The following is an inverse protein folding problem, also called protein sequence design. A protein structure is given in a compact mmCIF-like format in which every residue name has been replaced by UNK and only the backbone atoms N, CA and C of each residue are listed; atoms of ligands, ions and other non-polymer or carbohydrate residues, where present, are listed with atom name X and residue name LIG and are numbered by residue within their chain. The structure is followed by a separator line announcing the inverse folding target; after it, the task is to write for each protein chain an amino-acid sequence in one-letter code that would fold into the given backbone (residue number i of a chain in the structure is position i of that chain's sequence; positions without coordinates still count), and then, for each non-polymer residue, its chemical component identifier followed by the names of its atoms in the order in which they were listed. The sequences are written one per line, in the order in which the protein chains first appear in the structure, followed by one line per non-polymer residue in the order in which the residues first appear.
data_IF_890874011888
#
_entry.id   IF_890874011888
#
_cell.length_a   1.000
_cell.length_b   1.000
_cell.length_c   1.000
_cell.angle_alpha   90.00
_cell.angle_beta   90.00
_cell.angle_gamma   90.00
#
_symmetry.space_group_name_H-M   'P 1'
#
loop_
_entity.id
_entity.type
_entity.pdbx_description
1 polymer ?
#
# COMPACT_ATOMS: atom_id res chain seq x y z
N UNK A 1 50.40 -17.75 -38.74
CA UNK A 1 50.12 -19.48 -38.00
C UNK A 1 49.50 -18.96 -36.92
N UNK A 2 48.49 -20.21 -36.37
CA UNK A 2 47.60 -20.53 -35.13
C UNK A 2 46.91 -19.60 -35.59
N UNK A 3 45.14 -20.54 -35.56
CA UNK A 3 44.20 -20.62 -35.20
C UNK A 3 44.24 -20.78 -33.98
N UNK A 4 42.97 -19.29 -33.32
CA UNK A 4 42.26 -20.44 -32.12
C UNK A 4 40.81 -20.11 -32.61
N UNK A 5 39.84 -21.71 -32.91
CA UNK A 5 38.88 -21.87 -32.98
C UNK A 5 38.54 -22.74 -31.76
N UNK A 6 37.53 -22.04 -31.18
CA UNK A 6 35.90 -22.75 -30.30
C UNK A 6 35.11 -21.45 -29.29
N UNK A 7 34.16 -21.71 -30.08
CA UNK A 7 32.82 -21.42 -29.52
C UNK A 7 32.60 -21.43 -28.04
N UNK A 8 32.07 -20.06 -27.36
CA UNK A 8 31.08 -20.28 -26.60
C UNK A 8 29.77 -19.24 -26.37
N UNK A 9 29.08 -19.61 -26.82
CA UNK A 9 27.75 -18.94 -26.10
C UNK A 9 26.53 -17.61 -25.97
N UNK A 10 26.04 -17.44 -27.26
CA UNK A 10 24.97 -16.15 -27.29
C UNK A 10 24.04 -16.24 -26.45
N UNK A 11 23.94 -15.10 -25.25
CA UNK A 11 22.69 -14.83 -24.87
C UNK A 11 22.27 -13.13 -25.61
N UNK A 12 21.91 -12.75 -26.39
CA UNK A 12 21.32 -11.62 -26.86
C UNK A 12 19.92 -11.52 -26.34
N UNK A 13 20.13 -10.69 -24.99
CA UNK A 13 19.02 -10.61 -24.35
C UNK A 13 18.23 -9.04 -25.15
N UNK A 14 17.00 -9.45 -26.29
CA UNK A 14 16.53 -8.74 -26.66
C UNK A 14 15.70 -8.44 -25.65
N UNK A 15 15.62 -6.86 -25.22
CA UNK A 15 14.79 -5.98 -24.51
C UNK A 15 13.66 -5.75 -25.18
N UNK A 16 12.40 -6.91 -25.17
CA UNK A 16 10.84 -6.47 -25.73
C UNK A 16 10.59 -5.42 -24.52
N UNK A 17 11.04 -4.03 -25.19
CA UNK A 17 9.69 -3.29 -24.71
C UNK A 17 8.43 -3.56 -24.87
N UNK A 18 7.65 -4.29 -24.38
CA UNK A 18 6.59 -4.62 -24.87
C UNK A 18 5.62 -3.43 -24.30
N UNK A 19 5.27 -2.44 -25.85
CA UNK A 19 4.43 -1.30 -25.47
C UNK A 19 3.18 -2.49 -25.35
N UNK A 20 2.41 -2.52 -24.92
CA UNK A 20 1.01 -2.62 -24.83
C UNK A 20 0.26 -1.73 -25.99
N UNK A 21 0.35 -2.10 -27.16
CA UNK A 21 -0.53 -1.02 -28.40
C UNK A 21 -1.13 -2.02 -28.84
N UNK A 22 -2.88 -2.34 -28.18
CA UNK A 22 -3.60 -3.31 -28.72
C UNK A 22 -4.78 -1.94 -29.27
N UNK A 23 -4.66 -1.25 -30.07
CA UNK A 23 -6.03 -0.98 -30.83
C UNK A 23 -6.89 -1.97 -31.34
N UNK A 24 -7.84 -2.03 -30.57
CA UNK A 24 -8.69 -2.75 -31.49
C UNK A 24 -10.22 -2.42 -30.80
N UNK A 25 -11.14 -1.44 -31.39
CA UNK A 25 -12.66 -1.18 -31.11
C UNK A 25 -13.46 -2.47 -30.94
N UNK A 26 -13.90 -2.60 -29.82
CA UNK A 26 -15.46 -2.96 -29.45
C UNK A 26 -15.56 -2.51 -27.95
N UNK A 27 -16.71 -2.27 -28.00
CA UNK A 27 -17.46 -1.94 -26.20
C UNK A 27 -17.89 -2.95 -25.28
N UNK A 28 -16.92 -3.04 -23.96
CA UNK A 28 -17.27 -3.64 -22.56
C UNK A 28 -16.80 -2.53 -21.80
N UNK A 29 -17.32 -1.57 -21.28
CA UNK A 29 -16.48 -0.78 -20.12
C UNK A 29 -16.89 -1.69 -18.83
N UNK A 30 -15.64 -2.46 -18.79
CA UNK A 30 -15.06 -3.76 -17.32
C UNK A 30 -15.96 -2.45 -15.95
N UNK A 31 -16.83 -2.77 -15.65
CA UNK A 31 -17.00 -2.09 -14.20
C UNK A 31 -15.42 -1.76 -13.85
N UNK A 32 -15.07 -0.56 -13.77
CA UNK A 32 -13.66 -0.16 -12.72
C UNK A 32 -13.55 -0.85 -11.43
N UNK A 33 -12.64 -1.68 -11.62
CA UNK A 33 -12.54 -2.70 -10.84
C UNK A 33 -12.44 -1.81 -9.36
N UNK A 34 -12.92 -1.43 -8.67
CA UNK A 34 -12.27 -1.12 -7.20
C UNK A 34 -11.28 -1.95 -6.26
N UNK A 35 -10.55 -1.95 -6.51
CA UNK A 35 -9.31 -2.90 -6.02
C UNK A 35 -9.35 -2.32 -4.37
N UNK A 36 -9.70 -1.36 -4.05
CA UNK A 36 -9.40 -1.25 -2.16
C UNK A 36 -10.82 -1.96 -1.82
N UNK A 37 -12.05 -2.13 -2.56
CA UNK A 37 -12.92 -2.96 -1.82
C UNK A 37 -12.15 -4.09 -0.62
N UNK A 38 -12.98 -4.93 -0.21
CA UNK A 38 -12.72 -5.67 0.23
C UNK A 38 -12.38 -5.56 2.09
N UNK A 39 -11.56 -6.86 3.03
CA UNK A 39 -11.14 -6.63 4.07
C UNK A 39 -10.00 -7.06 4.32
N UNK A 40 -9.00 -5.75 4.98
CA UNK A 40 -8.28 -5.97 4.99
C UNK A 40 -7.12 -5.75 6.92
N UNK A 41 -6.16 -5.88 7.02
CA UNK A 41 -5.15 -6.49 8.02
C UNK A 41 -4.25 -5.52 8.09
N UNK A 42 -3.89 -4.74 8.56
CA UNK A 42 -2.88 -4.06 9.18
C UNK A 42 -1.56 -5.52 9.31
N UNK A 43 -0.47 -5.77 8.79
CA UNK A 43 0.75 -6.16 8.73
C UNK A 43 2.05 -5.29 8.85
N UNK A 44 2.40 -4.49 8.98
CA UNK A 44 3.19 -3.68 8.65
C UNK A 44 3.39 -2.66 9.50
N UNK A 45 4.24 -1.40 10.28
CA UNK A 45 3.89 -0.14 10.28
C UNK A 45 5.45 0.60 9.98
N UNK A 46 5.62 1.53 9.08
CA UNK A 46 6.85 2.36 9.82
C UNK A 46 7.20 3.54 10.08
N UNK A 47 7.46 3.49 11.30
CA UNK A 47 7.95 5.20 11.62
C UNK A 47 9.26 6.44 11.33
N UNK A 48 8.92 7.32 11.13
CA UNK A 48 10.47 8.18 11.09
C UNK A 48 10.25 8.67 12.31
N UNK A 49 11.47 9.02 13.21
CA UNK A 49 11.52 8.77 14.70
C UNK A 49 12.96 9.89 14.93
N UNK A 50 13.22 11.18 15.66
CA UNK A 50 14.33 11.42 15.70
C UNK A 50 15.00 10.54 16.72
N UNK A 51 15.99 10.04 16.72
CA UNK A 51 16.72 9.45 17.81
C UNK A 51 18.45 10.31 18.01
N UNK A 52 18.62 10.22 19.33
CA UNK A 52 19.93 10.63 20.14
C UNK A 52 21.10 9.98 18.84
N UNK A 53 21.70 10.69 18.40
CA UNK A 53 22.63 10.86 17.80
C UNK A 53 24.10 10.65 18.18
N UNK A 54 25.04 11.54 18.52
CA UNK A 54 26.12 12.28 19.55
C UNK A 54 26.09 13.64 20.39
N UNK A 55 26.85 13.55 21.02
CA UNK A 55 27.42 14.65 22.37
C UNK A 55 28.10 15.63 21.61
N UNK A 56 27.93 16.60 21.45
CA UNK A 56 28.86 17.80 20.65
C UNK A 56 29.45 18.03 22.05
N UNK A 57 29.53 17.79 23.45
CA UNK A 57 29.86 18.52 24.23
C UNK A 57 28.84 19.76 24.96
N UNK A 58 28.18 20.20 24.46
CA UNK A 58 26.87 21.02 25.02
C UNK A 58 25.53 20.63 24.94
N UNK A 59 25.36 20.09 23.80
CA UNK A 59 24.04 19.53 23.71
C UNK A 59 23.87 18.32 22.65
N UNK A 60 23.37 17.36 22.52
CA UNK A 60 22.88 15.74 22.19
C UNK A 60 22.14 16.43 20.14
N UNK A 61 23.09 15.55 19.69
CA UNK A 61 22.74 15.65 17.95
C UNK A 61 21.29 14.92 18.36
N UNK A 62 20.40 15.28 17.15
CA UNK A 62 19.45 14.00 16.99
C UNK A 62 19.54 13.67 15.34
N UNK A 63 19.47 12.75 14.68
CA UNK A 63 19.50 12.40 13.88
C UNK A 63 17.84 11.47 13.49
N UNK A 64 17.55 11.88 12.21
CA UNK A 64 16.15 10.90 11.76
C UNK A 64 16.21 9.11 11.43
N UNK A 65 15.26 8.63 11.54
CA UNK A 65 15.90 7.54 10.96
C UNK A 65 14.26 6.10 11.31
N UNK A 66 14.35 5.48 10.41
CA UNK A 66 12.86 4.53 9.96
C UNK A 66 12.98 3.71 10.57
N UNK A 67 11.88 3.29 11.30
CA UNK A 67 12.02 1.51 12.16
C UNK A 67 10.57 1.19 11.58
N UNK A 68 10.70 -0.14 11.50
CA UNK A 68 9.92 -0.74 11.37
C UNK A 68 9.31 -2.02 12.27
N UNK A 69 8.10 -1.39 12.33
CA UNK A 69 7.23 -2.65 13.07
C UNK A 69 6.51 -3.82 12.38
N UNK A 70 6.70 -5.55 12.16
CA UNK A 70 5.89 -5.88 11.33
C UNK A 70 5.04 -7.01 12.72
N UNK A 71 4.28 -7.45 12.26
CA UNK A 71 2.83 -8.02 13.22
C UNK A 71 2.02 -9.35 12.57
N UNK A 72 2.34 -10.58 13.33
CA UNK A 72 2.04 -11.80 12.77
C UNK A 72 0.24 -11.74 12.36
N UNK A 73 -0.32 -11.02 13.74
CA UNK A 73 -1.68 -11.10 13.95
C UNK A 73 -1.85 -9.20 14.34
N UNK A 74 -1.77 -8.17 13.39
CA UNK A 74 -2.42 -7.10 15.12
C UNK A 74 -3.87 -6.98 15.68
N UNK A 75 -4.82 -7.45 14.48
CA UNK A 75 -5.96 -7.39 14.78
C UNK A 75 -6.68 -5.82 14.14
N UNK A 76 -5.73 -5.74 13.69
CA UNK A 76 -6.42 -3.46 12.99
C UNK A 76 -6.77 -4.31 11.63
N UNK A 77 -7.84 -4.35 11.85
CA UNK A 77 -8.94 -4.23 10.24
C UNK A 77 -9.81 -3.57 9.37
N UNK A 78 -9.58 -3.41 8.88
CA UNK A 78 -10.59 -2.51 7.66
C UNK A 78 -10.93 -2.88 6.62
N UNK A 79 -12.57 -2.82 6.41
CA UNK A 79 -12.93 -3.43 5.49
C UNK A 79 -13.81 -1.53 4.68
N UNK A 80 -13.62 -2.01 3.47
CA UNK A 80 -14.42 -1.18 2.73
C UNK A 80 -15.49 -1.74 1.50
N UNK A 81 -16.35 -1.33 1.78
CA UNK A 81 -17.99 -1.45 1.58
C UNK A 81 -17.59 -0.80 -0.23
N UNK A 82 -18.49 -1.51 -1.27
CA UNK A 82 -18.92 -0.64 -2.46
C UNK A 82 -19.85 0.24 -2.77
N UNK A 83 -20.67 0.41 -1.45
CA UNK A 83 -21.22 1.73 -1.23
C UNK A 83 -20.14 3.25 -1.09
N UNK A 84 -19.11 3.50 -1.11
CA UNK A 84 -17.92 4.69 -0.67
C UNK A 84 -17.84 4.59 0.58
N UNK A 85 -18.38 3.46 1.81
CA UNK A 85 -18.23 3.39 3.42
C UNK A 85 -16.97 2.41 3.35
N UNK A 86 -16.41 2.55 4.91
CA UNK A 86 -15.51 1.77 5.61
C UNK A 86 -15.85 2.21 6.84
N UNK A 87 -15.68 0.66 7.37
CA UNK A 87 -15.44 0.13 9.09
C UNK A 87 -13.67 0.22 9.01
N UNK A 88 -13.58 0.38 10.39
CA UNK A 88 -12.31 -0.03 11.30
C UNK A 88 -12.77 -0.78 12.55
N UNK A 89 -12.02 -1.91 12.62
CA UNK A 89 -11.79 -2.96 13.71
C UNK A 89 -10.81 -2.99 14.30
N UNK A 90 -10.97 -3.45 16.07
CA UNK A 90 -10.03 -3.84 16.70
C UNK A 90 -10.58 -5.02 17.21
N UNK A 91 -9.86 -6.54 16.59
CA UNK A 91 -10.58 -7.69 16.90
C UNK A 91 -11.76 -7.73 16.11
N UNK A 92 -12.67 -7.86 17.06
CA UNK A 92 -13.89 -7.92 16.64
C UNK A 92 -15.33 -6.30 16.72
N UNK A 93 -14.46 -4.97 17.49
CA UNK A 93 -14.92 -4.39 18.05
C UNK A 93 -14.82 -3.14 16.83
N UNK A 94 -15.98 -2.68 16.26
CA UNK A 94 -15.68 -1.42 15.45
C UNK A 94 -15.24 -0.19 16.20
N UNK A 95 -14.36 0.59 16.01
CA UNK A 95 -13.59 1.23 16.51
C UNK A 95 -13.62 2.87 15.33
N UNK A 96 -13.90 2.58 14.23
CA UNK A 96 -14.43 3.76 13.48
C UNK A 96 -14.80 3.25 12.29
N UNK A 97 -15.87 5.10 11.71
CA UNK A 97 -16.65 4.19 9.98
C UNK A 97 -16.15 6.13 9.26
N UNK A 98 -16.07 5.49 8.24
CA UNK A 98 -16.06 6.82 7.53
C UNK A 98 -16.44 6.41 5.45
N UNK A 99 -16.25 7.48 4.56
CA UNK A 99 -16.36 7.00 3.23
C UNK A 99 -14.75 7.22 2.77
N UNK A 100 -14.65 7.08 1.56
CA UNK A 100 -13.69 6.93 0.95
C UNK A 100 -14.16 7.15 -0.55
N UNK A 101 -13.14 7.19 -1.51
CA UNK A 101 -13.34 7.46 -3.02
C UNK A 101 -12.18 7.60 -3.58
N UNK A 102 -12.30 7.29 -4.98
CA UNK A 102 -11.25 7.08 -5.98
C UNK A 102 -11.04 8.71 -6.28
N UNK A 103 -9.17 8.82 -6.49
CA UNK A 103 -8.74 10.28 -7.22
C UNK A 103 -8.18 10.13 -8.29
N UNK A 104 -8.29 10.92 -9.19
CA UNK A 104 -7.74 11.38 -10.51
C UNK A 104 -6.30 10.05 -11.08
N UNK A 105 -5.36 9.91 -9.58
CA UNK A 105 -4.00 9.75 -9.52
C UNK A 105 -3.81 8.35 -9.43
N UNK A 106 -5.12 7.76 -9.70
CA UNK A 106 -5.19 5.95 -8.89
C UNK A 106 -5.00 5.78 -7.87
N UNK A 107 -4.92 7.06 -7.20
CA UNK A 107 -5.07 6.58 -5.97
C UNK A 107 -6.54 6.59 -5.05
N UNK A 108 -6.56 6.05 -3.66
CA UNK A 108 -8.05 6.47 -2.75
C UNK A 108 -7.53 7.14 -2.08
N UNK A 109 -8.86 8.20 -1.42
CA UNK A 109 -8.78 8.65 -0.07
C UNK A 109 -9.82 7.88 0.58
N UNK A 110 -9.50 8.37 2.23
CA UNK A 110 -10.65 7.93 3.07
C UNK A 110 -10.44 8.79 4.07
N UNK A 111 -11.61 9.32 4.93
CA UNK A 111 -11.59 9.94 5.68
C UNK A 111 -12.89 9.42 6.60
N UNK A 112 -12.77 9.65 7.85
CA UNK A 112 -13.30 9.22 9.25
C UNK A 112 -14.59 10.10 9.48
N UNK A 113 -15.60 9.54 9.84
CA UNK A 113 -17.49 10.23 10.27
C UNK A 113 -16.44 10.57 11.75
N UNK A 114 -16.30 11.70 12.20
CA UNK A 114 -15.90 12.28 12.80
C UNK A 114 -17.30 12.89 13.82
N UNK A 115 -17.79 12.42 15.38
CA UNK A 115 -18.99 13.03 15.92
C UNK A 115 -18.48 14.23 16.27
N UNK A 116 -19.49 15.25 16.34
CA UNK A 116 -19.10 16.42 16.93
C UNK A 116 -18.43 16.80 18.13
N UNK A 117 -18.49 15.92 19.59
CA UNK A 117 -18.13 16.12 20.54
C UNK A 117 -16.31 14.81 20.08
N UNK A 118 -16.38 14.40 19.33
CA UNK A 118 -14.44 13.84 19.10
C UNK A 118 -13.96 14.57 18.63
N UNK A 119 -12.70 14.78 20.04
CA UNK A 119 -11.58 15.64 19.97
C UNK A 119 -10.27 14.71 19.75
N UNK A 120 -10.50 13.40 19.11
CA UNK A 120 -9.26 12.37 19.11
C UNK A 120 -8.62 13.07 17.92
N UNK A 121 -7.71 13.91 17.29
CA UNK A 121 -6.99 14.07 16.68
C UNK A 121 -6.20 13.19 15.58
N UNK A 122 -6.47 11.71 16.27
CA UNK A 122 -6.38 10.60 15.38
C UNK A 122 -7.33 10.05 14.34
N UNK A 123 -8.39 10.87 14.11
CA UNK A 123 -8.84 10.68 13.44
C UNK A 123 -9.30 11.75 12.21
N UNK A 124 -8.95 13.13 12.68
CA UNK A 124 -8.78 14.07 11.76
C UNK A 124 -7.84 14.11 10.94
N UNK A 125 -7.99 14.68 9.76
CA UNK A 125 -6.95 14.53 8.57
C UNK A 125 -7.70 13.73 7.39
N UNK A 126 -7.27 13.69 5.78
CA UNK A 126 -7.12 12.83 5.05
C UNK A 126 -6.40 11.63 5.08
N UNK A 127 -6.81 10.49 4.66
CA UNK A 127 -5.83 9.20 4.22
C UNK A 127 -5.60 9.25 3.04
N UNK A 128 -4.52 8.57 2.43
CA UNK A 128 -4.23 8.56 1.22
C UNK A 128 -4.07 6.98 1.27
N UNK A 129 -4.46 5.82 0.15
CA UNK A 129 -4.17 4.51 0.16
C UNK A 129 -3.65 3.98 -1.72
N UNK A 130 -2.55 3.74 -1.17
CA UNK A 130 -2.14 3.23 -2.55
C UNK A 130 -1.85 2.08 -2.75
N UNK A 131 -2.87 1.32 -3.90
CA UNK A 131 -2.96 -0.31 -3.60
C UNK A 131 -1.46 -0.77 -5.09
N UNK A 132 -0.89 -1.72 -4.42
CA UNK A 132 0.25 -2.49 -4.78
C UNK A 132 -0.76 -4.01 -5.58
N UNK A 133 -0.02 -4.34 -6.58
CA UNK A 133 -0.41 -5.23 -7.73
C UNK A 133 -0.37 -6.98 -6.78
N UNK A 134 0.47 -6.63 -5.16
CA UNK A 134 0.42 -8.20 -4.61
C UNK A 134 -0.60 -8.22 -3.39
N UNK A 135 -1.55 -7.47 -3.76
CA UNK A 135 -3.24 -7.78 -2.81
C UNK A 135 -2.55 -6.71 -1.51
N UNK A 136 -1.85 -5.80 -1.12
CA UNK A 136 -1.44 -5.24 -0.35
C UNK A 136 -1.76 -3.31 -0.75
N UNK A 137 -2.03 -2.78 0.67
CA UNK A 137 -1.74 -0.88 0.30
C UNK A 137 -1.20 -0.65 1.03
N UNK A 138 -0.48 0.40 1.07
CA UNK A 138 0.23 1.80 2.26
C UNK A 138 -1.19 2.92 2.64
N UNK A 139 -1.18 2.92 3.69
CA UNK A 139 -1.84 4.16 4.18
C UNK A 139 -0.80 5.61 4.37
N UNK A 140 -1.10 6.86 3.94
CA UNK A 140 -0.44 7.50 4.57
C UNK A 140 -1.60 8.73 5.25
N UNK A 141 -0.76 9.60 5.79
CA UNK A 141 -2.12 11.16 6.44
C UNK A 141 -1.26 11.52 5.70
N UNK A 142 -2.74 13.07 5.22
CA UNK A 142 -2.10 14.21 4.91
C UNK A 142 -1.37 15.03 5.92
N UNK A 143 -0.65 15.54 5.69
CA UNK A 143 0.50 16.17 6.26
C UNK A 143 1.24 15.68 7.45
N UNK A 144 1.53 14.02 6.89
CA UNK A 144 2.35 13.38 7.82
C UNK A 144 3.28 12.46 7.02
N UNK A 145 4.32 13.19 6.99
CA UNK A 145 5.64 12.35 6.37
C UNK A 145 5.94 11.33 6.64
N UNK A 146 5.96 11.36 8.32
CA UNK A 146 6.50 10.58 9.19
C UNK A 146 5.91 9.02 9.61
N UNK A 147 5.19 8.71 9.30
CA UNK A 147 4.45 7.48 9.25
C UNK A 147 3.25 6.74 7.65
N UNK A 148 3.70 5.40 7.65
CA UNK A 148 3.28 5.07 6.68
C UNK A 148 2.79 3.48 7.21
N UNK A 149 1.65 3.05 6.74
CA UNK A 149 1.19 1.76 7.84
C UNK A 149 0.69 0.94 5.88
N UNK A 150 0.50 -0.50 6.35
CA UNK A 150 0.71 -1.44 5.43
C UNK A 150 -0.33 -2.69 5.74
N UNK A 151 -1.29 -2.49 4.73
CA UNK A 151 -2.49 -3.62 5.30
C UNK A 151 -1.98 -4.53 3.68
N UNK A 152 -2.94 -6.14 3.87
CA UNK A 152 -3.06 -6.90 3.48
C UNK A 152 -4.03 -7.65 3.34
N UNK A 153 -4.68 -7.94 2.18
CA UNK A 153 -6.06 -9.06 1.82
C UNK A 153 -5.92 -10.35 3.42
N UNK A 154 -7.53 -9.64 4.24
CA UNK A 154 -7.72 -11.18 4.98
C UNK A 154 -7.71 -12.61 3.94
N UNK A 155 -6.91 -13.20 4.11
CA UNK A 155 -6.79 -14.68 3.74
C UNK A 155 -5.44 -14.49 2.49
N UNK A 156 -4.80 -13.99 2.55
CA UNK A 156 -3.37 -13.78 1.69
C UNK A 156 -2.10 -14.36 2.78
N UNK A 157 -1.58 -15.63 2.11
CA UNK A 157 -0.28 -15.29 3.04
C UNK A 157 0.69 -14.43 2.02
N UNK A 158 1.94 -13.92 2.45
CA UNK A 158 2.77 -12.97 1.81
C UNK A 158 3.48 -13.97 0.86
N UNK A 159 3.27 -14.26 -0.42
CA UNK A 159 3.83 -14.66 -1.42
C UNK A 159 2.45 -15.69 -1.83
N UNK A 160 1.25 -15.90 -1.46
CA UNK A 160 0.85 -16.94 -2.22
C UNK A 160 -0.39 -16.38 -3.37
N UNK A 161 -0.60 -15.31 -3.31
CA UNK A 161 -1.57 -14.28 -4.27
C UNK A 161 -0.69 -14.18 -5.42
N UNK A 162 -0.03 -14.95 -6.08
CA UNK A 162 0.36 -14.77 -8.12
C UNK A 162 -1.11 -14.54 -8.41
N UNK A 163 -1.32 -13.85 -8.65
CA UNK A 163 -1.75 -12.82 -10.30
C UNK A 163 -3.09 -13.72 -10.41
N UNK A 164 -4.62 -13.48 -10.30
CA UNK A 164 -5.26 -13.94 -10.59
C UNK A 164 -5.03 -13.79 -12.52
N UNK A 165 -4.70 -14.16 -13.21
CA UNK A 165 -4.39 -14.04 -14.62
C UNK A 165 -5.76 -14.01 -14.88
N UNK A 166 -6.41 -13.43 -15.78
CA UNK A 166 -8.23 -13.67 -16.59
C UNK A 166 -7.38 -14.31 -17.60
N UNK A 167 -7.04 -15.86 -17.76
CA UNK A 167 -6.52 -16.71 -18.95
C UNK A 167 -8.10 -16.33 -19.77
N UNK A 168 -8.09 -15.72 -20.65
CA UNK A 168 -8.64 -15.53 -22.06
C UNK A 168 -8.40 -16.75 -22.81
#
# INVERSE_FOLDING_TARGET
MKNYVLNAFIILSLISVVSCNNDDDTADNPEEVNQVIGDWQMYRSESLESTLDEWTGTEWTLVDRWFKSVFEDSEILITFNSDGTFMEFYATVETATGTWEKIEDGRYLYNYTVDVDNTNDAFVGTRFITVYCDNTYSVTKENDDRSISYYRTRSTTECSSLITYNVE
#
